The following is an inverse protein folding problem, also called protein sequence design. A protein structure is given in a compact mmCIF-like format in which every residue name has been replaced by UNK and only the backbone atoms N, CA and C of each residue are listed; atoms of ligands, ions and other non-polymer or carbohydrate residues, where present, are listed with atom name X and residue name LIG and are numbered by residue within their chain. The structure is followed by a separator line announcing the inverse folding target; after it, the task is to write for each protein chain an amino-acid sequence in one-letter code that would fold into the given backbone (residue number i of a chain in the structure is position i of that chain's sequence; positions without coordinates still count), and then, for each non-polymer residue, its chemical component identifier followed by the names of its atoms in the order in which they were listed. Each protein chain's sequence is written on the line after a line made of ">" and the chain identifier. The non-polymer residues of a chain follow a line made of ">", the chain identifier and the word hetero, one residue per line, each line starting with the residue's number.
data_IF_887056797280
#
_entry.id   IF_887056797280
#
_cell.length_a   1.000
_cell.length_b   1.000
_cell.length_c   1.000
_cell.angle_alpha   90.00
_cell.angle_beta   90.00
_cell.angle_gamma   90.00
#
_symmetry.space_group_name_H-M   'P 1'
#
loop_
_entity.id
_entity.type
_entity.pdbx_description
1 polymer ?
#
# COMPACT_ATOMS: atom_id res chain seq x y z
N UNK A 1 -25.97 -35.09 -69.28
CA UNK A 1 -27.27 -34.08 -69.94
C UNK A 1 -27.59 -33.74 -68.66
N UNK A 2 -27.26 -32.20 -68.58
CA UNK A 2 -27.79 -31.14 -67.41
C UNK A 2 -27.88 -31.63 -66.20
N UNK A 3 -26.59 -30.69 -65.28
CA UNK A 3 -26.07 -30.45 -63.74
C UNK A 3 -27.57 -29.40 -63.58
N UNK A 4 -28.49 -29.27 -62.53
CA UNK A 4 -28.87 -28.04 -61.75
C UNK A 4 -28.99 -28.51 -60.33
N UNK A 5 -28.14 -27.65 -59.54
CA UNK A 5 -28.04 -27.61 -58.31
C UNK A 5 -29.71 -26.96 -57.25
N UNK A 6 -29.96 -26.79 -56.28
CA UNK A 6 -30.73 -26.52 -55.23
C UNK A 6 -30.46 -27.38 -53.96
N UNK A 7 -29.88 -26.96 -53.03
CA UNK A 7 -29.51 -25.82 -51.57
C UNK A 7 -30.66 -26.09 -50.98
N UNK A 8 -30.74 -26.66 -49.81
CA UNK A 8 -31.14 -26.44 -48.19
C UNK A 8 -30.47 -27.08 -47.58
N UNK A 9 -29.01 -27.04 -47.34
CA UNK A 9 -28.52 -27.46 -46.29
C UNK A 9 -28.01 -26.63 -45.16
N UNK A 10 -29.63 -26.69 -44.00
CA UNK A 10 -28.77 -25.83 -42.85
C UNK A 10 -27.42 -26.22 -42.01
N UNK A 11 -26.93 -24.92 -42.28
CA UNK A 11 -25.26 -25.11 -41.74
C UNK A 11 -26.05 -24.38 -40.59
N UNK A 12 -25.65 -25.12 -39.52
CA UNK A 12 -25.82 -24.51 -37.61
C UNK A 12 -24.37 -23.83 -38.00
N UNK A 13 -23.95 -22.76 -38.11
CA UNK A 13 -23.07 -22.04 -37.76
C UNK A 13 -22.75 -21.84 -36.22
N UNK A 14 -21.98 -22.72 -35.58
CA UNK A 14 -21.65 -22.26 -34.55
C UNK A 14 -21.07 -21.13 -34.47
N UNK A 15 -21.89 -19.67 -34.19
CA UNK A 15 -21.43 -18.64 -33.65
C UNK A 15 -20.71 -19.00 -32.26
N UNK A 16 -19.45 -19.36 -32.35
CA UNK A 16 -18.52 -19.30 -30.81
C UNK A 16 -18.43 -18.04 -30.44
N UNK A 17 -19.89 -17.61 -29.82
CA UNK A 17 -19.69 -16.02 -28.72
C UNK A 17 -18.31 -16.15 -28.00
N UNK A 18 -17.16 -16.18 -28.60
CA UNK A 18 -16.13 -15.61 -27.75
C UNK A 18 -16.39 -14.68 -27.04
N UNK A 19 -16.93 -14.90 -25.71
CA UNK A 19 -17.40 -13.72 -24.37
C UNK A 19 -15.84 -13.09 -24.37
N UNK A 20 -15.70 -11.49 -24.68
CA UNK A 20 -14.71 -11.03 -24.56
C UNK A 20 -13.83 -11.31 -23.24
N UNK A 21 -12.93 -12.00 -23.55
CA UNK A 21 -11.65 -11.78 -22.60
C UNK A 21 -11.46 -10.34 -21.63
N UNK A 22 -12.37 -9.98 -20.62
CA UNK A 22 -11.89 -8.74 -19.95
C UNK A 22 -10.53 -9.11 -19.58
N UNK A 23 -9.86 -8.08 -20.32
CA UNK A 23 -8.41 -7.89 -20.71
C UNK A 23 -7.78 -7.25 -18.82
N UNK A 24 -7.59 -8.65 -18.10
CA UNK A 24 -6.87 -7.97 -17.11
C UNK A 24 -5.79 -7.18 -17.29
N UNK A 25 -5.50 -5.94 -16.53
CA UNK A 25 -4.64 -5.38 -16.09
C UNK A 25 -3.61 -6.20 -15.70
N UNK A 26 -2.10 -6.70 -16.01
CA UNK A 26 -0.91 -7.49 -15.64
C UNK A 26 0.03 -6.73 -14.93
N UNK A 27 0.85 -7.63 -14.27
CA UNK A 27 2.53 -6.56 -13.72
C UNK A 27 3.19 -7.64 -14.52
N UNK A 28 4.21 -6.88 -15.34
CA UNK A 28 4.84 -7.08 -16.39
C UNK A 28 6.62 -6.03 -16.04
N UNK A 29 6.94 -6.43 -14.68
CA UNK A 29 8.23 -5.37 -14.83
C UNK A 29 9.11 -5.38 -15.19
N UNK A 30 9.21 -4.36 -16.46
CA UNK A 30 10.39 -4.14 -16.89
C UNK A 30 11.56 -3.57 -16.69
N UNK A 31 10.79 -2.62 -15.43
CA UNK A 31 11.86 -1.64 -14.66
C UNK A 31 11.55 -1.78 -13.39
N UNK A 32 12.44 -1.40 -12.58
CA UNK A 32 12.38 -0.84 -11.17
C UNK A 32 12.75 0.37 -10.30
N UNK A 33 12.28 0.94 -9.91
CA UNK A 33 12.48 2.45 -8.92
C UNK A 33 12.65 1.89 -7.74
N UNK A 34 13.97 1.92 -6.86
CA UNK A 34 14.18 1.78 -5.51
C UNK A 34 14.55 2.99 -4.89
N UNK A 35 13.83 3.29 -3.70
CA UNK A 35 13.61 4.05 -3.04
C UNK A 35 14.89 4.06 -1.79
N UNK A 36 15.47 4.70 -1.76
CA UNK A 36 16.22 5.06 -0.03
C UNK A 36 15.65 6.01 0.58
N UNK A 37 15.19 5.81 1.44
CA UNK A 37 14.49 6.99 2.63
C UNK A 37 14.91 7.28 3.69
N UNK A 38 15.13 8.28 4.10
CA UNK A 38 16.10 9.05 5.13
C UNK A 38 14.69 9.63 6.16
N UNK A 39 14.08 9.36 6.98
CA UNK A 39 12.99 10.13 7.50
C UNK A 39 13.62 10.96 8.79
N UNK A 40 13.99 12.27 8.82
CA UNK A 40 14.06 13.23 9.19
C UNK A 40 13.09 13.18 10.99
N UNK A 41 13.48 12.99 11.93
CA UNK A 41 12.86 12.92 13.06
C UNK A 41 12.42 14.01 13.32
N UNK A 42 11.28 14.11 14.30
CA UNK A 42 11.03 15.74 14.64
C UNK A 42 9.28 15.60 15.45
N UNK A 43 9.55 15.98 16.35
CA UNK A 43 8.07 15.11 17.12
C UNK A 43 6.79 16.49 17.01
N UNK A 44 7.04 17.21 16.37
CA UNK A 44 6.30 18.23 15.38
C UNK A 44 5.75 17.78 14.02
N UNK A 45 6.88 17.01 13.28
CA UNK A 45 6.41 16.52 12.49
C UNK A 45 5.63 15.18 12.17
N UNK A 46 5.97 14.34 13.42
CA UNK A 46 5.22 12.93 13.10
C UNK A 46 3.89 12.79 12.47
N UNK A 47 3.17 13.60 12.20
CA UNK A 47 1.95 13.36 11.49
C UNK A 47 2.18 12.99 9.68
N UNK A 48 3.16 14.33 9.51
CA UNK A 48 3.48 14.88 8.28
C UNK A 48 4.35 13.63 7.85
N UNK A 49 5.43 12.77 8.42
CA UNK A 49 6.36 12.45 8.23
C UNK A 49 5.66 10.70 8.29
N UNK A 50 4.06 10.48 8.87
CA UNK A 50 3.42 9.55 8.82
C UNK A 50 2.38 9.50 7.13
N UNK A 51 1.96 10.62 7.00
CA UNK A 51 1.54 10.90 5.45
C UNK A 51 2.01 10.23 4.79
N UNK A 52 3.67 10.86 4.87
CA UNK A 52 4.72 10.45 3.42
C UNK A 52 4.74 9.22 3.54
N UNK A 53 5.32 8.47 4.68
CA UNK A 53 5.28 6.87 4.83
C UNK A 53 4.13 5.92 4.06
N UNK A 54 2.77 6.37 4.70
CA UNK A 54 1.39 5.87 3.77
C UNK A 54 1.85 6.06 2.41
N UNK A 55 2.34 7.47 1.54
CA UNK A 55 1.88 7.20 0.01
C UNK A 55 3.23 6.80 -0.56
N UNK A 56 4.38 6.51 0.56
CA UNK A 56 5.40 5.44 0.20
C UNK A 56 4.97 3.94 0.08
N UNK A 57 4.23 3.79 1.08
CA UNK A 57 3.22 2.20 1.00
C UNK A 57 1.85 2.05 -0.19
N UNK A 58 1.57 2.86 -0.09
CA UNK A 58 0.73 3.26 -1.44
C UNK A 58 1.25 3.36 -2.82
N UNK A 59 2.13 3.73 -3.20
CA UNK A 59 2.55 3.71 -4.48
C UNK A 59 3.42 2.11 -4.57
N UNK A 60 4.02 1.55 -3.94
CA UNK A 60 4.76 0.33 -3.70
C UNK A 60 3.33 -0.60 -4.10
N UNK A 61 2.31 -0.68 -3.18
CA UNK A 61 1.15 -1.46 -3.29
C UNK A 61 0.45 -1.45 -4.38
N UNK A 62 0.28 0.12 -4.77
CA UNK A 62 -0.13 0.25 -6.93
C UNK A 62 0.43 -0.61 -7.14
N UNK A 63 1.45 -0.86 -7.54
CA UNK A 63 2.26 -1.58 -8.42
C UNK A 63 3.25 -2.75 -8.54
N UNK A 64 2.86 -3.25 -7.62
CA UNK A 64 3.17 -5.06 -7.08
C UNK A 64 2.10 -5.86 -7.64
N UNK A 65 2.42 -6.92 -7.56
CA UNK A 65 1.86 -8.22 -7.50
C UNK A 65 1.59 -9.01 -6.06
N UNK A 66 0.15 -9.78 -6.36
CA UNK A 66 -0.08 -10.08 -5.34
C UNK A 66 0.26 -11.23 -4.71
N UNK A 67 1.59 -11.74 -5.60
CA UNK A 67 2.27 -13.00 -4.71
C UNK A 67 3.70 -13.08 -6.25
N UNK A 68 4.55 -13.59 -5.61
CA UNK A 68 5.87 -13.72 -6.35
C UNK A 68 5.72 -14.07 -7.86
N UNK A 69 4.75 -15.20 -8.05
CA UNK A 69 4.86 -15.62 -9.19
C UNK A 69 3.61 -15.87 -9.73
N UNK A 70 2.87 -14.33 -9.40
CA UNK A 70 1.91 -13.96 -10.00
C UNK A 70 1.66 -13.01 -11.34
N UNK A 71 1.40 -12.74 -11.82
CA UNK A 71 1.02 -11.14 -12.84
C UNK A 71 -0.63 -10.67 -12.63
N UNK A 72 -0.93 -10.84 -11.62
CA UNK A 72 -2.20 -10.24 -11.22
C UNK A 72 -1.74 -9.04 -9.95
N UNK A 73 -1.85 -7.83 -9.99
CA UNK A 73 -1.68 -6.82 -9.60
C UNK A 73 -2.26 -7.03 -8.11
N UNK A 74 -1.47 -6.49 -7.06
CA UNK A 74 -1.91 -6.57 -5.52
C UNK A 74 -3.35 -6.00 -5.62
N UNK A 75 -3.45 -4.85 -5.93
CA UNK A 75 -4.71 -3.63 -5.86
C UNK A 75 -5.92 -4.17 -7.13
N UNK A 76 -7.07 -4.67 -6.69
CA UNK A 76 -8.03 -4.61 -8.18
C UNK A 76 -8.38 -2.75 -8.37
N UNK A 77 -9.44 -2.97 -9.37
CA UNK A 77 -9.46 -1.81 -10.15
C UNK A 77 -10.35 -1.41 -9.40
N UNK A 78 -11.41 -1.96 -8.24
CA UNK A 78 -12.02 -1.32 -7.11
C UNK A 78 -11.53 -0.67 -5.94
N UNK A 79 -10.30 -0.78 -5.85
CA UNK A 79 -9.44 -0.90 -4.75
C UNK A 79 -8.27 0.73 -5.12
N UNK A 80 -8.61 1.04 -6.35
CA UNK A 80 -7.87 1.65 -7.23
C UNK A 80 -8.34 3.07 -6.87
N UNK A 81 -8.13 3.66 -5.55
CA UNK A 81 -8.42 5.19 -5.65
C UNK A 81 -7.96 6.50 -5.31
N UNK A 82 -7.69 7.80 -5.41
CA UNK A 82 -7.14 8.92 -5.34
C UNK A 82 -5.50 8.58 -5.56
N UNK A 83 -4.54 8.90 -4.46
CA UNK A 83 -3.04 8.82 -5.13
C UNK A 83 -2.87 7.66 -5.58
N UNK A 84 -3.43 6.57 -5.53
CA UNK A 84 -3.26 5.26 -5.51
C UNK A 84 -3.35 4.76 -7.05
N UNK A 85 -4.27 5.14 -7.50
CA UNK A 85 -4.70 5.29 -9.12
C UNK A 85 -3.38 6.10 -9.71
N UNK A 86 -2.99 7.50 -9.22
CA UNK A 86 -1.93 7.80 -10.12
C UNK A 86 -0.66 7.21 -10.33
N UNK A 87 -0.51 6.60 -9.10
CA UNK A 87 0.64 5.55 -8.49
C UNK A 87 0.84 4.25 -9.58
N UNK A 88 -0.56 4.16 -9.98
CA UNK A 88 -0.97 2.81 -10.62
C UNK A 88 -0.24 3.30 -12.08
N UNK A 89 -0.89 4.14 -12.32
CA UNK A 89 -0.85 4.84 -13.58
C UNK A 89 1.03 5.04 -14.13
N UNK A 90 1.46 5.73 -12.90
CA UNK A 90 3.11 6.06 -13.05
C UNK A 90 3.84 4.65 -13.44
N UNK A 91 3.08 3.41 -12.68
CA UNK A 91 3.75 2.34 -13.44
C UNK A 91 3.58 1.28 -14.65
N UNK A 92 2.36 2.05 -14.77
CA UNK A 92 2.06 1.83 -16.37
C UNK A 92 3.23 2.41 -17.65
N UNK A 93 3.17 3.88 -17.20
CA UNK A 93 3.82 5.18 -17.63
C UNK A 93 5.40 4.84 -18.27
N UNK A 94 5.91 4.77 -17.03
CA UNK A 94 7.45 4.95 -16.73
C UNK A 94 8.36 4.11 -17.48
N UNK A 95 7.49 3.01 -18.41
CA UNK A 95 8.67 2.28 -19.35
C UNK A 95 8.48 2.56 -20.92
N UNK A 96 7.84 3.06 -21.34
CA UNK A 96 6.96 3.47 -22.35
C UNK A 96 8.07 4.63 -23.37
N UNK A 97 8.65 4.30 -23.99
CA UNK A 97 9.94 5.11 -24.55
C UNK A 97 9.21 5.82 -25.92
N UNK A 98 8.60 5.78 -26.53
CA UNK A 98 7.88 6.50 -27.14
C UNK A 98 7.30 7.96 -26.77
N UNK A 99 7.74 9.10 -26.95
CA UNK A 99 7.47 10.47 -26.03
C UNK A 99 5.85 10.91 -26.92
N UNK A 100 4.89 10.03 -27.99
CA UNK A 100 3.49 10.73 -27.78
C UNK A 100 2.57 9.64 -27.27
N UNK A 101 3.27 8.43 -27.47
CA UNK A 101 2.35 7.47 -26.67
C UNK A 101 2.33 7.91 -25.27
N UNK A 102 3.35 8.04 -25.12
CA UNK A 102 3.48 8.28 -23.11
C UNK A 102 2.97 9.71 -23.01
N UNK A 103 3.06 10.68 -23.74
CA UNK A 103 2.00 11.93 -23.45
C UNK A 103 0.66 12.08 -23.30
N UNK A 104 0.55 11.04 -24.61
CA UNK A 104 -1.30 10.41 -24.57
C UNK A 104 -2.21 10.06 -23.64
N UNK A 105 -1.02 9.07 -23.15
CA UNK A 105 -1.52 8.43 -21.70
C UNK A 105 -1.05 9.01 -20.25
N UNK A 106 -0.21 10.19 -20.48
CA UNK A 106 -0.10 10.81 -18.77
C UNK A 106 -1.60 11.80 -18.95
N UNK A 107 -2.57 12.10 -20.10
CA UNK A 107 -4.00 12.94 -20.32
C UNK A 107 -4.88 12.48 -19.53
N UNK A 108 -4.96 10.98 -19.93
CA UNK A 108 -5.87 10.07 -19.07
C UNK A 108 -6.41 10.37 -17.97
N UNK A 109 -7.28 10.50 -17.19
CA UNK A 109 -7.80 10.85 -15.85
C UNK A 109 -7.42 9.62 -15.27
N UNK A 110 -7.74 8.24 -15.56
CA UNK A 110 -7.89 6.90 -15.39
C UNK A 110 -6.25 5.83 -15.77
N UNK A 111 -6.28 4.57 -14.71
CA UNK A 111 -5.01 3.83 -15.23
C UNK A 111 -5.68 3.57 -16.46
N UNK A 112 -5.00 2.90 -17.09
CA UNK A 112 -5.36 2.32 -18.46
C UNK A 112 -5.45 0.62 -18.09
N UNK A 113 -5.79 -0.25 -19.61
CA UNK A 113 -5.87 -1.68 -19.01
C UNK A 113 -4.53 -2.01 -18.99
N UNK A 114 -3.34 -1.16 -19.84
CA UNK A 114 -2.25 -1.50 -20.59
C UNK A 114 -1.61 -1.98 -19.25
N UNK A 115 0.05 -3.39 -19.41
CA UNK A 115 0.30 -3.72 -18.05
C UNK A 115 1.00 -2.70 -17.23
N UNK A 116 1.32 -3.15 -15.66
CA UNK A 116 2.15 -2.60 -15.29
C UNK A 116 3.62 -2.96 -15.69
N UNK A 117 4.22 -1.87 -16.03
CA UNK A 117 5.78 -2.13 -16.84
C UNK A 117 6.93 -1.67 -15.70
N UNK A 118 6.53 -0.84 -14.82
CA UNK A 118 7.52 -0.56 -13.34
C UNK A 118 6.84 -0.70 -12.22
N UNK A 119 8.10 -1.21 -11.45
CA UNK A 119 7.89 -1.86 -10.05
C UNK A 119 8.27 -0.69 -9.12
N UNK A 120 7.53 -0.25 -8.25
CA UNK A 120 8.24 0.84 -6.71
C UNK A 120 8.26 -0.01 -6.19
N UNK A 121 10.39 0.20 -5.22
CA UNK A 121 9.98 -0.44 -4.07
C UNK A 121 10.83 0.45 -2.76
N UNK A 122 10.82 0.32 -1.48
CA UNK A 122 11.18 0.77 -1.27
C UNK A 122 11.98 -0.10 0.11
N UNK A 123 13.27 0.15 -0.38
CA UNK A 123 14.45 -1.08 -0.60
C UNK A 123 15.36 -0.65 1.19
N UNK A 124 15.43 0.93 1.12
CA UNK A 124 16.05 1.31 2.32
C UNK A 124 15.62 2.46 3.47
N UNK A 125 15.28 2.15 4.54
CA UNK A 125 14.57 2.82 5.43
C UNK A 125 15.55 3.50 6.66
N UNK A 126 15.49 4.89 6.81
CA UNK A 126 16.56 5.24 8.00
C UNK A 126 15.69 6.27 8.54
N UNK A 127 16.04 6.53 10.04
CA UNK A 127 15.32 7.25 10.43
C UNK A 127 15.59 7.79 12.10
N UNK A 128 15.72 8.73 12.67
CA UNK A 128 15.64 8.84 14.00
C UNK A 128 14.17 9.58 14.59
N UNK A 129 13.94 9.25 16.04
CA UNK A 129 13.05 9.78 16.94
C UNK A 129 11.81 9.07 16.06
N UNK A 130 10.47 10.45 16.05
CA UNK A 130 9.39 9.96 15.09
C UNK A 130 9.24 9.71 13.78
N UNK A 131 10.75 9.57 13.47
CA UNK A 131 11.07 9.56 11.69
C UNK A 131 11.76 8.00 11.80
N UNK A 132 12.11 7.53 13.09
CA UNK A 132 12.87 6.25 13.34
C UNK A 132 11.38 5.00 13.73
N UNK A 133 10.00 5.71 14.21
CA UNK A 133 8.81 5.18 14.67
C UNK A 133 8.11 4.71 13.29
N UNK A 134 7.79 5.86 12.37
CA UNK A 134 7.42 5.86 10.93
C UNK A 134 8.47 5.18 9.91
N UNK A 135 9.14 4.51 10.13
CA UNK A 135 10.06 4.05 9.63
C UNK A 135 9.81 2.47 9.75
N UNK A 136 10.02 1.99 11.04
CA UNK A 136 10.12 0.69 11.60
C UNK A 136 7.98 0.22 11.09
N UNK A 137 7.22 1.18 11.68
CA UNK A 137 5.77 0.75 10.93
C UNK A 137 5.45 0.77 9.44
N UNK A 138 6.48 1.48 8.52
CA UNK A 138 6.62 1.24 7.27
C UNK A 138 7.20 0.07 6.73
N UNK A 139 8.33 -0.53 7.22
CA UNK A 139 9.07 -1.82 7.17
C UNK A 139 8.36 -2.77 7.68
N UNK A 140 7.67 -2.58 8.67
CA UNK A 140 6.48 -3.54 8.46
C UNK A 140 5.40 -4.26 7.59
N UNK A 141 4.68 -3.15 7.48
CA UNK A 141 3.62 -2.82 6.42
C UNK A 141 4.37 -3.51 5.01
N UNK A 142 5.72 -3.07 4.12
CA UNK A 142 5.96 -3.53 3.86
C UNK A 142 6.33 -5.17 3.63
N UNK A 143 7.34 -5.45 4.89
CA UNK A 143 7.25 -7.04 5.11
C UNK A 143 6.40 -7.98 4.86
N UNK A 144 4.96 -7.33 5.70
CA UNK A 144 3.89 -8.31 5.44
C UNK A 144 2.95 -7.99 4.86
N UNK A 145 2.63 -7.40 3.50
CA UNK A 145 1.59 -6.16 3.25
C UNK A 145 0.49 -5.99 4.05
N UNK A 146 0.64 -5.37 4.96
CA UNK A 146 -0.21 -4.57 5.64
C UNK A 146 -0.20 -3.32 5.21
N UNK A 147 -1.48 -2.81 6.23
CA UNK A 147 -2.05 -1.17 6.18
C UNK A 147 -1.38 -0.73 7.57
N UNK A 148 -0.99 0.33 7.69
CA UNK A 148 -0.55 1.39 8.85
C UNK A 148 -1.45 2.41 9.39
N UNK A 149 -2.60 2.49 9.27
CA UNK A 149 -3.60 3.17 9.47
C UNK A 149 -3.49 3.21 10.98
N UNK A 150 -3.57 2.35 11.99
CA UNK A 150 -3.00 2.08 13.03
C UNK A 150 -2.46 3.43 13.98
N UNK A 151 -0.97 3.78 12.98
CA UNK A 151 -0.45 4.86 13.60
C UNK A 151 -0.54 6.38 13.55
N UNK A 152 -1.51 6.53 12.00
CA UNK A 152 -2.39 7.46 11.94
C UNK A 152 -3.03 7.84 13.22
N UNK A 153 -3.75 6.93 12.87
CA UNK A 153 -5.13 6.88 14.06
C UNK A 153 -4.40 7.32 15.35
N UNK A 154 -3.21 6.53 15.98
CA UNK A 154 -2.34 6.65 17.18
C UNK A 154 -1.59 8.05 17.04
N UNK A 155 -1.18 8.59 16.06
CA UNK A 155 -0.64 10.20 15.96
C UNK A 155 -1.70 11.40 16.12
N UNK A 156 -2.83 11.13 15.50
CA UNK A 156 -3.71 12.29 15.51
C UNK A 156 -4.71 12.39 17.44
N UNK A 157 -4.66 10.53 17.91
CA UNK A 157 -5.37 10.76 19.23
C UNK A 157 -4.61 10.91 20.04
N UNK A 158 -2.97 10.73 19.89
CA UNK A 158 -1.89 10.97 21.03
C UNK A 158 -1.10 11.72 20.89
N UNK A 159 -0.96 12.50 19.74
CA UNK A 159 0.32 13.10 19.83
C UNK A 159 0.17 14.53 20.44
N UNK A 160 -0.95 14.59 20.64
CA UNK A 160 -1.54 15.99 22.21
C UNK A 160 -0.62 16.12 23.02
N UNK A 161 0.13 17.14 23.14
CA UNK A 161 1.24 17.49 23.96
C UNK A 161 0.47 17.91 25.51
N UNK A 162 -0.86 18.07 25.49
CA UNK A 162 -1.41 17.81 26.80
C UNK A 162 -1.44 16.51 27.52
N UNK A 163 -1.73 15.04 26.61
CA UNK A 163 -1.52 13.93 27.15
C UNK A 163 -0.48 13.04 27.22
N UNK A 164 0.63 13.83 26.59
CA UNK A 164 2.03 13.63 26.65
C UNK A 164 2.32 14.16 27.59
N UNK A 165 2.29 15.15 28.36
CA UNK A 165 2.56 15.42 29.92
C UNK A 165 2.95 14.72 30.70
N UNK A 166 4.26 14.76 31.23
CA UNK A 166 4.45 13.01 32.58
C UNK A 166 3.81 14.12 33.84
N UNK A 167 2.33 13.80 33.71
CA UNK A 167 1.51 13.80 34.91
C UNK A 167 -0.17 12.90 35.32
N UNK A 168 -0.67 12.92 36.29
CA UNK A 168 -1.37 12.09 36.51
C UNK A 168 -2.47 11.52 35.29
N UNK A 169 -2.89 12.67 34.68
CA UNK A 169 -3.68 12.45 33.27
C UNK A 169 -2.90 11.26 31.95
N UNK A 170 -1.37 11.53 31.94
CA UNK A 170 -0.73 10.99 30.99
C UNK A 170 -0.86 9.17 31.78
N UNK A 171 -1.03 8.77 32.89
CA UNK A 171 -1.59 7.18 33.14
C UNK A 171 -2.78 6.74 33.01
N UNK A 172 -3.85 7.92 33.09
CA UNK A 172 -5.43 7.51 33.43
C UNK A 172 -5.82 6.54 33.00
N UNK A 173 -5.64 5.57 31.22
CA UNK A 173 -6.06 5.07 30.38
C UNK A 173 -4.47 4.23 30.16
N UNK A 174 -3.51 3.91 31.36
CA UNK A 174 -2.40 2.88 31.26
C UNK A 174 -2.36 2.16 32.02
N UNK A 175 -2.71 0.92 31.87
CA UNK A 175 -2.87 -0.37 32.84
C UNK A 175 -1.35 -0.48 32.84
N UNK A 176 -0.62 -0.92 34.28
CA UNK A 176 0.57 -1.56 34.36
C UNK A 176 1.19 -0.67 34.71
N UNK A 177 1.47 0.98 34.69
CA UNK A 177 2.81 1.84 34.92
C UNK A 177 2.18 2.89 35.81
N UNK A 178 2.89 3.38 36.52
CA UNK A 178 2.68 4.14 37.74
C UNK A 178 3.55 5.21 37.50
N UNK A 179 2.99 6.43 37.94
CA UNK A 179 3.63 8.23 38.38
C UNK A 179 5.27 7.94 38.75
N UNK A 180 6.03 7.93 38.63
CA UNK A 180 7.28 8.11 39.09
C UNK A 180 7.20 9.43 40.06
N UNK A 181 7.75 10.01 40.91
CA UNK A 181 7.90 11.18 41.35
C UNK A 181 9.59 11.00 42.14
N UNK A 182 10.63 12.12 41.85
CA UNK A 182 10.30 13.44 41.15
C UNK A 182 10.22 12.80 39.35
N UNK A 183 9.54 13.63 38.78
CA UNK A 183 9.53 13.35 37.66
C UNK A 183 10.71 13.60 37.03
N UNK A 184 10.92 12.51 36.28
CA UNK A 184 12.43 12.21 35.22
C UNK A 184 12.23 13.31 33.96
N UNK A 185 11.33 13.41 33.19
CA UNK A 185 11.33 14.06 32.39
C UNK A 185 9.77 14.65 32.15
N UNK A 186 9.98 15.64 30.77
CA UNK A 186 8.61 16.80 30.91
C UNK A 186 7.73 15.88 30.48
N UNK A 187 8.10 14.43 29.18
CA UNK A 187 7.04 13.61 28.34
C UNK A 187 6.83 12.53 29.26
N UNK A 188 5.84 12.33 29.42
CA UNK A 188 5.93 10.38 29.51
C UNK A 188 6.39 9.72 28.38
N UNK A 189 7.28 9.60 28.36
CA UNK A 189 7.41 8.04 27.51
C UNK A 189 6.72 6.68 27.85
N UNK A 190 6.95 6.24 28.83
CA UNK A 190 5.94 5.31 29.20
C UNK A 190 4.60 5.12 28.02
N UNK A 191 4.14 6.13 28.26
CA UNK A 191 2.76 6.06 27.42
C UNK A 191 2.88 6.30 26.17
N UNK A 192 3.80 6.71 25.12
CA UNK A 192 4.32 6.25 23.97
C UNK A 192 4.29 5.09 23.88
N UNK A 193 5.36 4.24 24.47
CA UNK A 193 6.11 2.85 24.36
C UNK A 193 4.83 2.06 24.81
N UNK A 194 3.84 2.54 25.08
CA UNK A 194 2.15 1.41 25.53
C UNK A 194 1.42 1.18 23.87
N UNK A 195 1.60 2.73 24.15
CA UNK A 195 0.64 3.13 22.79
C UNK A 195 1.41 2.64 21.25
N UNK A 196 2.15 2.73 20.97
CA UNK A 196 3.31 2.41 19.99
C UNK A 196 3.09 0.98 19.94
N UNK A 197 2.98 0.24 21.22
CA UNK A 197 3.47 -1.52 20.94
C UNK A 197 1.63 -2.01 20.62
N UNK A 198 0.84 -1.35 21.40
CA UNK A 198 -0.89 -1.43 20.75
C UNK A 198 -0.68 -1.01 19.32
N UNK A 199 -0.29 -0.51 19.16
CA UNK A 199 -0.25 0.35 17.19
C UNK A 199 0.23 -0.85 16.57
N UNK A 200 1.33 -1.51 17.28
CA UNK A 200 2.48 -2.56 16.58
C UNK A 200 2.00 -4.13 16.18
N UNK A 201 0.66 -4.34 17.20
CA UNK A 201 0.33 -5.38 17.87
C UNK A 201 -1.27 -5.23 16.68
N UNK A 202 -1.88 -4.54 16.84
CA UNK A 202 -3.22 -4.27 16.16
C UNK A 202 -2.59 -3.92 14.61
N UNK A 203 -1.63 -4.29 14.00
CA UNK A 203 -0.66 -4.22 12.60
C UNK A 203 -1.07 -6.23 12.53
N UNK A 204 -0.91 -6.82 13.43
CA UNK A 204 -1.00 -8.28 13.41
C UNK A 204 -2.60 -8.96 13.81
N UNK A 205 -3.02 -8.36 14.49
CA UNK A 205 -4.48 -8.86 14.66
C UNK A 205 -5.75 -8.20 13.55
N UNK A 206 -5.28 -7.17 13.08
CA UNK A 206 -6.04 -7.10 11.83
C UNK A 206 -5.73 -7.75 10.34
N UNK A 207 -4.70 -8.66 10.44
CA UNK A 207 -4.83 -9.94 9.48
C UNK A 207 -5.33 -11.39 10.25
N UNK A 208 -5.89 -11.35 11.32
CA UNK A 208 -6.40 -12.54 11.93
C UNK A 208 -7.85 -13.18 11.78
N UNK A 209 -8.22 -11.45 11.90
CA UNK A 209 -9.95 -11.66 11.78
C UNK A 209 -10.76 -11.45 9.90
N UNK A 210 -10.09 -11.38 9.45
CA UNK A 210 -10.73 -11.45 8.03
C UNK A 210 -9.32 -12.83 6.89
N UNK A 211 -8.58 -13.17 7.26
CA UNK A 211 -7.77 -14.04 6.36
C UNK A 211 -8.38 -15.62 5.98
N UNK A 212 -8.60 -15.13 4.77
CA UNK A 212 -8.65 -16.94 4.00
C UNK A 212 -7.18 -17.67 3.51
N UNK A 213 -6.90 -18.77 3.47
CA UNK A 213 -5.71 -19.46 3.48
C UNK A 213 -5.19 -18.35 2.17
N UNK A 214 -5.30 -17.74 1.44
CA UNK A 214 -4.71 -17.10 0.12
C UNK A 214 -3.85 -15.65 0.66
N UNK A 215 -4.87 -15.44 2.20
CA UNK A 215 -3.88 -13.67 2.29
C UNK A 215 -2.90 -14.37 3.17
N UNK A 216 -2.71 -15.22 3.87
CA UNK A 216 -1.29 -16.21 4.56
C UNK A 216 -0.47 -16.00 3.68
N UNK A 217 -0.26 -16.08 2.22
CA UNK A 217 0.34 -16.57 1.22
C UNK A 217 0.36 -15.01 0.48
N UNK A 218 0.17 -14.00 0.97
CA UNK A 218 0.61 -12.35 -0.10
C UNK A 218 1.94 -12.51 0.66
N UNK A 219 2.64 -12.02 -0.81
CA UNK A 219 4.56 -12.15 -0.55
C UNK A 219 4.87 -10.97 -0.11
N UNK A 220 5.58 -10.49 0.92
CA UNK A 220 6.36 -9.45 0.60
C UNK A 220 6.56 -8.41 -0.16
N UNK A 221 6.54 -7.15 0.31
CA UNK A 221 6.59 -6.01 -1.02
C UNK A 221 8.09 -5.82 -1.30
N UNK A 222 9.19 -6.70 -0.83
CA UNK A 222 10.05 -5.83 -1.16
C UNK A 222 10.86 -7.18 -1.80
#
# INVERSE_FOLDING_TARGET
>A
MIDVTSHFGLNEESTNTAVPTSETVKVIPEREVRFAVVMYGGVSLAIYINGVAQELLNIVRATAAKAVDSDEPLLSEEELSGATSVYRKLGQYFAIQDKEARGKNLKQANPTKEPIRVRFIVDVISGTSAGGINGVFLAKALARNQGMDGLKKLWLSEGDLGKLLNDKRSIQDLRGFKLKQPQESLLNSQRMYRKLLEALDNMDTARGENTSEVDKKLSPLV
#
